data_IF_445953074910
#
_entry.id   IF_445953074910
#
_cell.length_a   1.000
_cell.length_b   1.000
_cell.length_c   1.000
_cell.angle_alpha   90.00
_cell.angle_beta   90.00
_cell.angle_gamma   90.00
#
_symmetry.space_group_name_H-M   'P 1'
#
loop_
_entity.id
_entity.type
_entity.pdbx_description
1 polymer ?
#
# COMPACT_ATOMS: atom_id res chain seq x y z
N UNK A 1 1.61 -13.45 21.52
CA UNK A 1 0.36 -13.68 21.44
C UNK A 1 -0.50 -14.29 20.38
N UNK A 2 -1.06 -15.42 20.05
CA UNK A 2 -1.97 -15.95 18.91
C UNK A 2 -3.36 -14.96 18.60
N UNK A 3 -3.46 -13.89 17.97
CA UNK A 3 -5.00 -13.39 18.22
C UNK A 3 -5.83 -14.78 17.66
N UNK A 4 -7.00 -14.77 18.73
CA UNK A 4 -8.19 -15.64 17.79
C UNK A 4 -8.45 -14.70 16.52
N UNK A 5 -8.32 -15.68 16.06
CA UNK A 5 -8.64 -15.36 14.10
C UNK A 5 -10.02 -14.82 13.62
N UNK A 6 -10.00 -13.81 13.54
CA UNK A 6 -11.43 -12.54 13.37
C UNK A 6 -11.79 -13.54 11.73
N UNK A 7 -13.53 -13.77 11.91
CA UNK A 7 -14.01 -14.03 10.75
C UNK A 7 -13.87 -12.50 10.07
N UNK A 8 -13.69 -11.37 10.52
CA UNK A 8 -14.39 -10.23 9.69
C UNK A 8 -13.16 -9.60 9.47
N UNK A 9 -13.12 -8.44 8.19
CA UNK A 9 -11.95 -7.98 8.43
C UNK A 9 -12.84 -6.49 7.51
N UNK A 10 -12.67 -5.21 7.54
CA UNK A 10 -12.98 -3.86 7.18
C UNK A 10 -11.60 -3.27 6.28
N UNK A 11 -11.95 -2.55 5.71
CA UNK A 11 -11.05 -1.58 4.44
C UNK A 11 -12.22 -0.73 4.35
N UNK A 12 -11.02 0.98 4.56
CA UNK A 12 -11.51 2.30 4.78
C UNK A 12 -10.66 2.79 3.46
N UNK A 13 -10.74 3.83 3.11
CA UNK A 13 -10.22 4.64 1.84
C UNK A 13 -10.43 5.71 2.38
N UNK A 14 -9.96 6.11 2.70
CA UNK A 14 -9.50 7.81 3.53
C UNK A 14 -8.91 8.96 2.73
N UNK A 15 -8.72 9.05 1.88
CA UNK A 15 -8.48 9.94 0.57
C UNK A 15 -9.27 11.04 0.58
N UNK A 16 -9.11 12.28 0.36
CA UNK A 16 -10.16 13.41 -0.38
C UNK A 16 -10.16 14.98 0.55
N UNK A 17 -11.23 15.44 0.21
CA UNK A 17 -11.69 16.70 0.90
C UNK A 17 -12.55 17.09 1.78
N UNK A 18 -12.55 17.65 2.83
CA UNK A 18 -13.90 17.93 3.81
C UNK A 18 -15.05 17.19 3.77
N UNK A 19 -15.44 17.27 2.20
CA UNK A 19 -16.85 16.61 2.05
C UNK A 19 -16.84 15.57 1.39
N UNK A 20 -15.99 14.75 1.05
CA UNK A 20 -15.28 13.43 0.56
C UNK A 20 -16.69 12.18 1.18
N UNK A 21 -17.15 11.27 -0.09
CA UNK A 21 -17.53 10.46 0.49
C UNK A 21 -17.13 9.32 0.78
N UNK A 22 -16.53 8.91 2.52
CA UNK A 22 -15.72 7.62 2.50
C UNK A 22 -16.96 6.25 2.26
N UNK A 23 -16.02 4.90 2.19
CA UNK A 23 -17.17 3.86 1.48
C UNK A 23 -16.19 3.03 3.34
N UNK A 24 -17.10 2.30 3.61
CA UNK A 24 -16.88 1.40 4.32
C UNK A 24 -17.11 0.04 3.87
N UNK A 25 -16.24 -0.69 3.69
CA UNK A 25 -15.88 -2.08 2.95
C UNK A 25 -15.93 -3.50 3.95
N UNK A 26 -16.77 -4.17 4.46
CA UNK A 26 -16.70 -5.29 5.18
C UNK A 26 -16.65 -6.65 4.62
N UNK A 27 -15.33 -6.99 4.97
CA UNK A 27 -15.46 -9.11 4.64
C UNK A 27 -16.00 -9.67 5.66
N UNK A 28 -16.65 -10.69 5.52
CA UNK A 28 -16.80 -11.38 6.47
C UNK A 28 -16.29 -12.85 5.66
N UNK A 29 -16.14 -13.83 6.73
CA UNK A 29 -15.56 -15.43 6.34
C UNK A 29 -16.84 -16.64 6.77
N UNK A 30 -17.56 -16.62 6.01
CA UNK A 30 -18.68 -18.08 6.75
C UNK A 30 -17.80 -19.61 6.69
N UNK A 31 -17.79 -19.98 7.68
CA UNK A 31 -17.24 -21.74 7.50
C UNK A 31 -18.11 -22.49 6.66
N UNK A 32 -19.23 -22.38 6.73
CA UNK A 32 -20.06 -23.06 6.16
C UNK A 32 -19.59 -23.46 4.88
N UNK A 33 -19.50 -22.31 4.22
CA UNK A 33 -19.35 -22.15 2.65
C UNK A 33 -17.94 -22.41 2.02
N UNK A 34 -17.24 -22.10 3.39
CA UNK A 34 -15.60 -22.21 2.99
C UNK A 34 -15.04 -20.84 2.05
N UNK A 35 -15.83 -19.91 1.93
CA UNK A 35 -16.05 -18.56 1.65
C UNK A 35 -16.02 -17.12 1.78
N UNK A 36 -15.06 -16.52 1.82
CA UNK A 36 -15.53 -14.78 2.10
C UNK A 36 -17.01 -14.25 0.96
N UNK A 37 -17.41 -13.42 1.82
CA UNK A 37 -18.68 -12.84 1.58
C UNK A 37 -18.28 -10.60 1.51
N UNK A 38 -18.70 -9.85 0.91
CA UNK A 38 -19.00 -8.58 0.69
C UNK A 38 -20.04 -8.67 1.59
N UNK A 39 -20.04 -8.54 2.85
CA UNK A 39 -21.46 -8.65 3.41
C UNK A 39 -21.80 -6.87 3.73
N UNK A 40 -20.64 -5.67 3.84
CA UNK A 40 -21.64 -4.47 4.04
C UNK A 40 -20.16 -3.55 2.93
N UNK A 41 -20.94 -3.12 1.89
CA UNK A 41 -20.50 -1.53 1.17
C UNK A 41 -21.34 -0.35 1.31
N UNK A 42 -21.02 0.27 2.55
CA UNK A 42 -21.85 1.33 2.53
C UNK A 42 -20.97 2.67 2.62
N UNK A 43 -21.81 3.70 2.00
CA UNK A 43 -21.50 5.32 1.80
C UNK A 43 -21.64 5.73 3.35
N UNK A 44 -20.62 6.16 4.42
CA UNK A 44 -20.65 7.51 5.25
C UNK A 44 -21.19 8.57 4.61
N UNK A 45 -22.61 8.49 5.33
CA UNK A 45 -23.52 10.32 5.02
C UNK A 45 -23.29 10.98 6.50
N UNK A 46 -23.44 11.93 6.32
CA UNK A 46 -23.55 12.80 7.25
C UNK A 46 -25.27 12.79 7.41
N UNK A 47 -25.87 11.93 8.42
CA UNK A 47 -26.87 11.80 8.54
C UNK A 47 -27.66 12.57 9.32
N UNK A 48 -28.95 13.46 9.29
CA UNK A 48 -29.43 14.53 9.59
C UNK A 48 -29.12 14.76 11.38
N UNK A 49 -28.26 13.79 12.24
CA UNK A 49 -28.24 13.57 13.63
C UNK A 49 -26.63 13.78 14.23
N UNK A 50 -26.01 13.28 12.88
CA UNK A 50 -24.46 12.65 13.09
C UNK A 50 -23.97 13.12 12.23
N UNK A 51 -22.77 14.03 12.47
CA UNK A 51 -21.54 14.13 12.15
C UNK A 51 -20.90 13.05 11.44
N UNK A 52 -19.93 13.35 10.40
CA UNK A 52 -19.49 12.39 9.32
C UNK A 52 -18.24 11.09 10.56
N UNK A 53 -17.63 12.19 12.01
CA UNK A 53 -16.73 11.12 12.44
C UNK A 53 -17.58 10.32 13.04
N UNK A 54 -18.60 10.84 13.86
CA UNK A 54 -19.52 10.35 14.58
C UNK A 54 -20.00 8.88 14.09
N UNK A 55 -20.40 9.26 12.78
CA UNK A 55 -21.27 7.87 11.94
C UNK A 55 -20.26 6.68 11.60
N UNK A 56 -18.50 6.77 11.26
CA UNK A 56 -16.99 6.03 11.74
C UNK A 56 -17.28 5.86 12.97
N UNK A 57 -17.59 6.43 13.91
CA UNK A 57 -17.25 5.06 15.54
C UNK A 57 -18.40 4.60 15.53
N UNK A 58 -19.48 5.24 15.12
CA UNK A 58 -20.97 4.31 15.56
C UNK A 58 -20.89 3.08 15.00
N UNK A 59 -20.19 3.05 13.19
CA UNK A 59 -20.23 1.80 12.36
C UNK A 59 -18.95 1.05 13.16
N UNK A 60 -17.81 1.42 13.52
CA UNK A 60 -17.08 0.28 13.92
C UNK A 60 -17.52 0.30 15.52
N UNK A 61 -18.25 0.69 16.55
CA UNK A 61 -18.87 0.13 17.49
C UNK A 61 -20.01 -0.92 16.97
N UNK A 62 -20.91 -0.80 16.36
CA UNK A 62 -22.11 -1.75 15.29
C UNK A 62 -21.65 -3.25 15.19
N UNK A 63 -20.38 -2.81 13.81
CA UNK A 63 -19.98 -4.01 13.76
C UNK A 63 -19.05 -4.96 14.34
N UNK A 64 -18.52 -4.19 15.71
CA UNK A 64 -17.96 -5.41 16.19
C UNK A 64 -16.59 -5.33 16.19
N UNK A 65 -16.09 -4.80 14.73
CA UNK A 65 -14.44 -4.96 14.09
C UNK A 65 -13.70 -4.94 15.24
N UNK A 66 -12.71 -5.96 15.05
CA UNK A 66 -11.59 -6.41 15.51
C UNK A 66 -10.07 -5.45 14.93
N UNK A 67 -10.28 -5.75 13.43
CA UNK A 67 -9.38 -4.86 12.85
C UNK A 67 -9.94 -4.28 11.21
N UNK A 68 -9.29 -3.24 11.24
CA UNK A 68 -9.18 -2.08 10.08
C UNK A 68 -7.92 -1.81 9.18
N UNK A 69 -8.27 -2.02 7.88
CA UNK A 69 -6.59 -1.66 6.73
C UNK A 69 -7.37 -0.32 6.49
N UNK A 70 -6.75 0.70 6.74
CA UNK A 70 -6.54 2.31 6.03
C UNK A 70 -5.32 2.66 5.13
N UNK A 71 -5.47 3.10 3.91
CA UNK A 71 -4.61 3.73 3.22
C UNK A 71 -3.85 4.85 3.74
N UNK A 72 -4.13 5.77 4.91
CA UNK A 72 -3.55 6.49 5.37
C UNK A 72 -2.47 6.52 6.21
N UNK A 73 -1.21 6.99 6.45
CA UNK A 73 -0.36 7.43 7.39
C UNK A 73 -0.48 7.02 8.71
N UNK A 74 -0.31 5.60 9.45
CA UNK A 74 -0.45 5.91 10.58
C UNK A 74 0.99 5.64 12.09
N UNK A 75 2.13 5.73 11.10
CA UNK A 75 3.44 6.45 11.52
C UNK A 75 3.62 8.14 11.08
N UNK A 76 4.77 8.29 11.94
CA UNK A 76 5.05 9.53 12.31
C UNK A 76 6.57 9.60 11.51
N UNK A 77 7.13 10.66 10.67
CA UNK A 77 8.70 10.78 10.38
C UNK A 77 9.39 10.89 11.39
N UNK A 78 10.52 10.41 11.94
CA UNK A 78 11.41 10.60 13.16
C UNK A 78 11.64 11.72 13.66
N UNK A 79 12.00 12.88 12.92
CA UNK A 79 11.52 14.38 13.20
C UNK A 79 10.27 14.72 13.72
N UNK A 80 9.27 14.15 13.71
CA UNK A 80 8.33 14.88 14.00
C UNK A 80 8.15 14.56 16.30
N UNK A 81 8.34 13.57 16.36
CA UNK A 81 8.96 12.33 17.91
C UNK A 81 10.23 12.99 18.51
N UNK A 82 10.85 13.71 17.54
CA UNK A 82 12.51 13.74 17.93
C UNK A 82 12.02 14.97 19.03
N UNK A 83 13.07 14.46 20.26
CA UNK A 83 13.24 15.39 21.58
C UNK A 83 14.72 16.42 21.22
N UNK A 84 15.55 16.02 20.60
CA UNK A 84 16.56 16.24 20.68
C UNK A 84 16.58 17.61 19.67
N UNK A 85 17.40 18.71 20.46
CA UNK A 85 17.46 19.97 19.67
C UNK A 85 18.36 19.39 18.38
N UNK A 86 17.59 19.61 17.14
CA UNK A 86 18.23 19.52 15.99
C UNK A 86 19.48 20.53 15.43
N UNK A 87 20.57 20.02 15.07
CA UNK A 87 21.73 20.71 14.36
C UNK A 87 21.54 20.62 12.99
N UNK A 88 20.44 20.29 12.45
CA UNK A 88 19.79 20.10 11.14
C UNK A 88 19.95 19.13 10.27
N UNK A 89 19.70 18.81 9.02
CA UNK A 89 19.43 17.61 8.20
C UNK A 89 20.73 17.06 8.10
N UNK A 90 21.62 17.78 7.93
CA UNK A 90 23.01 17.38 7.46
C UNK A 90 23.96 16.59 8.77
N UNK A 91 23.74 17.21 9.38
CA UNK A 91 24.39 16.21 10.84
C UNK A 91 23.64 16.26 11.97
N UNK A 92 22.65 14.86 11.47
CA UNK A 92 21.30 14.43 12.15
C UNK A 92 22.38 12.94 12.56
N UNK A 93 22.16 13.23 14.27
CA UNK A 93 22.50 11.95 15.05
C UNK A 93 21.24 10.91 15.19
N UNK A 94 19.84 10.96 14.59
CA UNK A 94 19.19 9.99 15.10
C UNK A 94 19.65 8.94 14.48
N UNK A 95 19.95 7.66 14.91
CA UNK A 95 20.50 6.03 14.61
C UNK A 95 20.03 6.01 13.23
N UNK A 96 18.26 5.59 13.21
CA UNK A 96 17.72 5.30 12.08
C UNK A 96 18.07 5.93 10.91
N UNK A 97 17.86 7.17 11.08
CA UNK A 97 18.43 8.20 9.59
C UNK A 97 20.16 7.53 9.41
N UNK A 98 20.68 7.88 10.11
CA UNK A 98 21.78 7.61 10.00
C UNK A 98 22.05 6.04 9.15
N UNK A 99 21.60 4.88 10.02
CA UNK A 99 20.90 3.89 8.86
C UNK A 99 20.68 3.83 7.70
N UNK A 100 19.60 4.11 7.57
CA UNK A 100 19.01 4.61 6.46
C UNK A 100 19.59 5.51 5.15
N UNK A 101 20.41 6.63 6.07
CA UNK A 101 21.46 7.16 4.67
C UNK A 101 22.71 6.27 4.48
N UNK A 102 23.22 5.46 5.57
CA UNK A 102 24.38 4.40 5.26
C UNK A 102 23.98 3.46 3.72
N UNK A 103 22.73 3.37 4.39
CA UNK A 103 22.23 2.06 2.91
C UNK A 103 21.95 2.45 2.02
N UNK A 104 21.32 3.89 1.51
CA UNK A 104 21.33 4.58 0.69
C UNK A 104 22.64 5.08 -0.37
N UNK A 105 23.70 5.34 0.45
CA UNK A 105 25.00 5.40 0.44
C UNK A 105 26.06 4.00 0.27
N UNK A 106 25.80 3.25 0.45
CA UNK A 106 25.98 1.65 0.08
C UNK A 106 25.70 1.17 -1.30
N UNK A 107 23.94 1.45 -1.77
CA UNK A 107 23.51 1.10 -2.68
C UNK A 107 24.18 1.93 -4.08
N UNK A 108 24.44 3.13 -3.92
CA UNK A 108 25.01 4.20 -4.79
C UNK A 108 26.42 3.78 -5.13
N UNK A 109 27.34 3.30 -3.96
CA UNK A 109 28.80 3.23 -4.32
C UNK A 109 29.10 1.63 -4.82
N UNK A 110 27.65 0.92 -4.33
CA UNK A 110 27.68 -0.61 -5.64
C UNK A 110 27.53 -0.43 -6.71
N UNK A 111 26.41 0.60 -7.29
CA UNK A 111 25.98 0.41 -8.79
C UNK A 111 27.30 1.91 -9.20
N UNK A 112 27.90 2.79 -8.62
CA UNK A 112 29.69 3.37 -8.80
C UNK A 112 30.52 1.98 -9.52
N UNK A 113 30.55 0.74 -8.62
CA UNK A 113 31.57 0.05 -8.42
C UNK A 113 31.22 -0.78 -10.19
N UNK A 114 30.18 -0.99 -10.33
CA UNK A 114 29.32 -1.93 -11.32
C UNK A 114 29.83 -1.18 -12.80
N UNK A 115 29.87 0.42 -12.93
CA UNK A 115 30.42 0.86 -13.63
C UNK A 115 31.40 1.21 -14.00
N UNK A 116 32.33 1.02 -12.79
CA UNK A 116 34.16 0.83 -12.98
C UNK A 116 34.51 0.02 -13.34
N UNK A 117 34.08 -1.42 -12.86
CA UNK A 117 34.70 -2.52 -13.08
C UNK A 117 34.31 -3.08 -14.44
N UNK A 118 32.86 -2.86 -15.34
CA UNK A 118 32.23 -3.83 -16.24
C UNK A 118 32.27 -2.23 -17.20
N UNK A 119 32.35 -1.21 -17.69
CA UNK A 119 31.42 -0.25 -17.82
C UNK A 119 30.64 -0.66 -19.33
N UNK A 120 30.91 -1.59 -20.20
CA UNK A 120 30.61 -2.17 -21.19
C UNK A 120 29.12 -2.61 -21.19
N UNK A 121 29.07 -3.93 -20.56
CA UNK A 121 28.30 -4.63 -19.81
C UNK A 121 27.24 -4.04 -18.86
N UNK A 122 27.49 -2.86 -18.48
CA UNK A 122 27.28 -1.72 -17.48
C UNK A 122 25.77 -1.61 -18.58
N UNK A 123 26.40 -0.73 -19.21
CA UNK A 123 25.72 0.07 -20.62
C UNK A 123 24.63 -1.01 -21.48
N UNK A 124 25.35 -1.89 -21.63
CA UNK A 124 24.33 -3.29 -22.25
C UNK A 124 23.18 -3.79 -21.55
N UNK A 125 23.76 -3.85 -20.26
CA UNK A 125 22.55 -4.38 -19.37
C UNK A 125 21.36 -3.49 -18.81
N UNK A 126 21.73 -1.84 -19.10
CA UNK A 126 20.79 -0.92 -19.22
C UNK A 126 20.21 -0.36 -19.90
N UNK A 127 20.64 -0.74 -21.25
CA UNK A 127 20.30 -0.88 -22.76
C UNK A 127 18.81 -2.22 -22.56
N UNK A 128 19.18 -3.32 -22.24
CA UNK A 128 18.19 -4.31 -22.58
C UNK A 128 17.19 -4.06 -21.29
N UNK A 129 17.44 -3.44 -19.89
CA UNK A 129 16.44 -2.54 -19.21
C UNK A 129 15.88 -1.54 -19.48
N UNK A 130 16.07 -0.91 -20.81
CA UNK A 130 15.19 -0.07 -21.37
C UNK A 130 14.38 -0.65 -22.70
N UNK A 131 15.07 -1.69 -23.11
CA UNK A 131 14.27 -2.19 -23.97
C UNK A 131 12.52 -3.07 -23.22
N UNK A 132 11.51 -2.05 -23.90
CA UNK A 132 10.11 -2.55 -23.24
C UNK A 132 9.93 -4.37 -23.71
N UNK A 133 9.79 -4.93 -23.11
CA UNK A 133 9.93 -6.90 -22.94
C UNK A 133 8.28 -6.60 -22.80
N UNK A 134 7.39 -6.87 -24.31
CA UNK A 134 6.24 -7.11 -23.89
C UNK A 134 5.92 -8.24 -23.33
N UNK A 135 6.80 -9.13 -23.16
CA UNK A 135 6.44 -10.58 -22.70
C UNK A 135 7.45 -11.07 -21.16
N UNK A 136 7.85 -9.85 -21.03
CA UNK A 136 8.59 -9.92 -19.51
C UNK A 136 8.41 -8.81 -18.49
N UNK A 137 7.88 -8.91 -17.60
CA UNK A 137 7.03 -7.88 -16.79
C UNK A 137 8.15 -7.15 -16.04
N UNK A 138 8.34 -6.07 -16.26
CA UNK A 138 9.20 -5.22 -15.68
C UNK A 138 8.43 -4.86 -13.53
N UNK A 139 7.68 -5.49 -13.83
CA UNK A 139 6.27 -6.16 -12.31
C UNK A 139 7.08 -6.91 -11.56
N UNK A 140 8.19 -8.28 -12.51
CA UNK A 140 8.34 -9.48 -11.86
C UNK A 140 9.20 -9.19 -10.59
N UNK A 141 10.20 -8.20 -10.84
CA UNK A 141 11.88 -7.99 -10.00
C UNK A 141 11.85 -6.79 -9.27
N UNK A 142 12.37 -6.71 -7.92
CA UNK A 142 12.67 -5.75 -6.95
C UNK A 142 13.34 -4.64 -7.59
N UNK A 143 13.11 -3.33 -6.92
CA UNK A 143 13.87 -1.83 -7.78
C UNK A 143 15.60 -2.33 -7.45
N UNK A 144 16.29 -2.44 -6.24
CA UNK A 144 17.45 -2.67 -6.18
C UNK A 144 18.17 -4.25 -6.40
N UNK A 145 16.93 -5.38 -7.71
CA UNK A 145 17.68 -6.13 -7.84
C UNK A 145 18.67 -6.47 -9.49
N UNK A 146 18.07 -4.89 -9.76
CA UNK A 146 18.76 -4.59 -11.21
C UNK A 146 19.41 -3.49 -11.02
N UNK A 147 20.09 -2.96 -12.30
CA UNK A 147 20.79 -1.81 -12.38
C UNK A 147 19.74 -0.50 -12.23
N UNK A 148 20.09 0.28 -11.09
CA UNK A 148 19.07 1.29 -10.91
C UNK A 148 18.76 2.24 -11.65
N UNK A 149 17.41 2.37 -11.46
CA UNK A 149 16.88 3.31 -13.02
C UNK A 149 17.52 4.49 -12.82
N UNK A 150 17.32 5.38 -13.76
CA UNK A 150 17.94 6.66 -13.64
C UNK A 150 16.88 8.11 -12.81
N UNK A 151 15.69 7.07 -12.62
CA UNK A 151 14.08 7.98 -11.62
C UNK A 151 14.85 7.73 -10.55
N UNK A 152 14.98 6.30 -9.76
CA UNK A 152 15.66 6.18 -8.87
C UNK A 152 16.47 6.69 -8.06
N UNK A 153 17.89 6.55 -9.27
CA UNK A 153 18.89 6.81 -8.75
C UNK A 153 19.01 8.69 -8.21
N UNK A 154 18.46 9.17 -9.14
CA UNK A 154 17.44 10.62 -8.70
C UNK A 154 16.88 10.68 -7.28
N UNK A 155 16.38 9.76 -6.96
CA UNK A 155 16.00 9.75 -5.91
C UNK A 155 16.69 9.74 -4.79
N UNK A 156 17.01 8.64 -4.80
CA UNK A 156 18.25 8.33 -3.63
C UNK A 156 19.32 9.17 -3.69
N UNK A 157 19.76 10.05 -4.49
CA UNK A 157 20.67 11.36 -4.46
C UNK A 157 19.67 12.35 -4.24
N UNK A 158 18.56 12.93 -4.12
CA UNK A 158 18.26 13.74 -3.68
C UNK A 158 17.80 13.43 -1.93
N UNK A 159 18.09 12.05 -1.78
CA UNK A 159 18.39 11.80 -0.48
C UNK A 159 17.38 11.75 0.25
N UNK A 160 16.78 11.01 2.01
CA UNK A 160 15.92 10.63 2.67
C UNK A 160 15.79 12.12 4.13
N UNK A 161 14.59 12.43 3.78
CA UNK A 161 14.22 14.01 4.54
C UNK A 161 13.51 13.45 5.45
N UNK A 162 14.18 13.86 6.68
CA UNK A 162 13.73 12.79 8.09
C UNK A 162 12.66 13.54 8.75
N UNK A 163 12.19 14.71 8.05
CA UNK A 163 10.72 15.08 8.82
C UNK A 163 9.93 15.17 7.93
N UNK A 164 9.95 14.42 6.83
CA UNK A 164 9.20 14.34 5.67
C UNK A 164 8.98 12.77 5.20
N UNK A 165 10.01 12.03 5.23
CA UNK A 165 10.00 10.81 5.01
C UNK A 165 9.54 9.52 6.42
N UNK A 166 9.29 8.38 6.40
CA UNK A 166 9.43 7.79 7.31
C UNK A 166 10.04 6.59 6.84
N UNK A 167 10.53 6.10 7.82
CA UNK A 167 11.67 4.48 7.60
C UNK A 167 10.73 3.81 6.35
N UNK A 168 9.58 3.52 6.62
CA UNK A 168 8.48 2.75 5.68
C UNK A 168 8.78 3.36 4.23
N UNK A 169 8.71 4.34 3.91
CA UNK A 169 8.52 4.72 2.49
C UNK A 169 10.22 4.49 2.28
N UNK A 170 10.90 4.53 2.54
CA UNK A 170 12.72 4.37 2.38
C UNK A 170 12.24 2.61 1.54
N UNK A 171 12.28 1.71 2.29
CA UNK A 171 11.29 0.57 1.87
C UNK A 171 10.57 0.55 0.56
N UNK A 172 9.35 1.08 0.80
CA UNK A 172 8.39 1.50 -0.24
C UNK A 172 9.29 1.64 -1.52
N UNK A 173 10.01 2.19 -1.52
CA UNK A 173 11.61 3.40 -2.80
C UNK A 173 11.62 1.60 -2.93
N UNK A 174 12.69 1.18 -2.31
CA UNK A 174 13.58 0.22 -3.00
C UNK A 174 12.64 -1.55 -3.28
N UNK A 175 11.14 -1.06 -3.34
CA UNK A 175 10.50 -2.43 -3.62
C UNK A 175 9.66 -2.18 -4.88
N UNK A 176 8.80 -0.99 -4.90
CA UNK A 176 8.05 -0.24 -5.65
C UNK A 176 7.87 0.74 -6.62
N UNK A 177 9.26 1.46 -6.56
CA UNK A 177 9.32 2.83 -6.93
C UNK A 177 9.14 3.07 -8.29
N UNK A 178 9.60 1.72 -9.01
CA UNK A 178 9.86 2.02 -10.51
C UNK A 178 8.64 1.42 -11.30
N UNK A 179 7.94 0.37 -10.22
CA UNK A 179 6.57 0.30 -10.57
C UNK A 179 5.63 0.73 -10.57
N UNK A 180 5.85 1.40 -9.15
CA UNK A 180 3.96 2.53 -9.26
C UNK A 180 4.74 3.90 -9.88
N UNK A 181 5.91 4.39 -10.55
CA UNK A 181 6.53 5.30 -11.53
C UNK A 181 5.94 4.78 -12.85
N UNK A 182 6.49 3.37 -13.82
CA UNK A 182 5.87 3.39 -14.88
C UNK A 182 4.41 2.56 -14.94
N UNK A 183 3.79 2.12 -13.79
CA UNK A 183 2.28 1.92 -13.75
C UNK A 183 1.46 3.32 -13.98
N UNK A 184 1.77 3.52 -12.63
CA UNK A 184 0.40 5.16 -12.03
C UNK A 184 1.30 6.24 -12.34
N UNK A 185 2.33 6.62 -13.00
CA UNK A 185 3.13 7.48 -13.27
C UNK A 185 3.08 8.86 -11.59
N UNK A 186 3.37 7.80 -10.56
CA UNK A 186 3.20 8.64 -9.21
C UNK A 186 4.43 8.00 -8.36
N UNK A 187 5.34 9.27 -7.70
CA UNK A 187 6.12 8.66 -7.14
C UNK A 187 6.22 8.74 -5.99
N UNK A 188 6.10 7.76 -5.28
CA UNK A 188 5.75 7.64 -3.89
C UNK A 188 7.12 8.34 -3.10
N UNK A 189 6.75 9.27 -2.49
CA UNK A 189 7.60 10.20 -1.60
C UNK A 189 7.14 10.03 -0.39
N UNK A 190 5.76 10.08 0.60
CA UNK A 190 5.55 9.78 1.84
C UNK A 190 4.17 9.97 2.00
N UNK A 191 4.07 11.04 2.82
CA UNK A 191 2.99 11.93 3.14
C UNK A 191 2.32 12.30 2.18
N UNK A 192 2.93 13.03 0.78
CA UNK A 192 2.36 14.13 -0.29
C UNK A 192 1.34 13.71 -0.97
N UNK A 193 0.69 12.37 -1.07
CA UNK A 193 -0.42 11.82 -1.11
C UNK A 193 -1.61 12.46 -0.60
N UNK A 194 -1.45 12.49 0.84
CA UNK A 194 -1.96 13.18 1.58
C UNK A 194 -2.23 14.68 2.20
N UNK A 195 -3.16 15.17 1.96
CA UNK A 195 -3.33 16.76 3.15
C UNK A 195 -2.85 16.70 4.58
N UNK A 196 -2.26 17.69 4.72
CA UNK A 196 -2.26 18.05 5.94
C UNK A 196 -3.13 17.98 7.17
N UNK A 197 -4.35 18.86 6.49
CA UNK A 197 -5.09 18.91 6.97
C UNK A 197 -6.61 17.24 7.10
N UNK A 198 -6.50 16.36 6.44
CA UNK A 198 -6.71 14.94 6.47
C UNK A 198 -5.83 14.92 7.70
N UNK A 199 -4.93 14.59 8.04
CA UNK A 199 -3.38 14.24 8.63
C UNK A 199 -4.12 14.39 9.89
N UNK A 200 -4.51 15.91 10.20
CA UNK A 200 -5.03 15.70 11.47
C UNK A 200 -6.27 15.29 11.87
N UNK A 201 -6.73 14.88 11.14
CA UNK A 201 -8.65 14.98 10.99
C UNK A 201 -8.51 13.34 12.07
N UNK A 202 -7.55 12.67 10.81
CA UNK A 202 -6.93 11.26 11.00
C UNK A 202 -6.42 11.17 12.74
N UNK A 203 -5.84 11.70 12.79
CA UNK A 203 -5.31 11.83 14.27
C UNK A 203 -5.83 11.79 15.35
N UNK A 204 -6.94 12.81 15.14
CA UNK A 204 -7.75 13.04 16.42
C UNK A 204 -9.09 11.80 15.81
N UNK A 205 -9.40 11.56 14.78
CA UNK A 205 -10.36 10.07 14.56
C UNK A 205 -9.90 9.11 15.54
N UNK A 206 -8.53 8.79 15.29
CA UNK A 206 -7.77 7.43 15.53
C UNK A 206 -7.77 7.46 17.56
N UNK A 207 -8.38 8.62 18.26
CA UNK A 207 -8.57 8.84 19.51
C UNK A 207 -9.70 8.64 20.05
N UNK A 208 -11.01 8.36 19.06
CA UNK A 208 -11.79 7.86 19.53
C UNK A 208 -12.48 6.92 19.13
N UNK A 209 -11.41 5.87 18.19
CA UNK A 209 -11.97 4.78 17.54
C UNK A 209 -11.66 3.70 19.03
N UNK A 210 -12.38 2.54 19.09
CA UNK A 210 -12.21 1.34 20.35
C UNK A 210 -10.87 0.96 20.60
N UNK A 211 -10.27 0.63 21.68
CA UNK A 211 -8.50 0.86 21.98
C UNK A 211 -8.05 -0.76 21.83
N UNK A 212 -9.80 -1.51 21.60
CA UNK A 212 -9.43 -3.07 20.80
C UNK A 212 -9.36 -3.07 19.86
N UNK A 213 -9.84 -2.35 18.44
CA UNK A 213 -9.31 -2.04 17.68
C UNK A 213 -7.99 -2.11 16.81
N UNK A 214 -7.43 -3.50 16.20
CA UNK A 214 -6.28 -2.86 15.19
C UNK A 214 -6.12 -2.02 14.38
N UNK A 215 -5.64 -1.13 13.83
CA UNK A 215 -5.54 -0.51 12.63
C UNK A 215 -4.25 -0.96 12.05
N UNK A 216 -4.40 -0.82 10.94
CA UNK A 216 -3.24 -1.09 10.01
C UNK A 216 -3.13 -0.23 8.69
N UNK A 217 -1.85 -0.19 8.44
CA UNK A 217 -1.94 1.11 7.53
C UNK A 217 -1.69 0.04 6.10
N UNK A 218 -2.47 0.32 5.04
CA UNK A 218 -1.84 -0.49 3.27
C UNK A 218 -2.19 0.78 2.20
N UNK A 219 -1.73 -0.02 0.95
CA UNK A 219 -1.87 1.31 -0.10
C UNK A 219 -1.85 0.34 -1.24
N UNK A 220 -3.37 1.32 -1.49
CA UNK A 220 -4.56 0.65 -3.03
C UNK A 220 -3.61 0.40 -3.97
N UNK A 221 -2.43 0.69 -4.37
CA UNK A 221 -1.56 1.01 -5.69
C UNK A 221 -0.65 -0.40 -5.53
N UNK A 222 0.42 -0.15 -4.35
CA UNK A 222 0.62 -1.44 -3.98
C UNK A 222 0.03 -2.66 -4.06
N UNK A 223 -1.14 -2.89 -3.74
CA UNK A 223 -1.71 -4.06 -3.85
C UNK A 223 -2.40 -4.15 -4.94
N UNK A 224 -2.71 -3.57 -5.55
CA UNK A 224 -2.74 -3.71 -7.21
C UNK A 224 -1.52 -4.29 -7.85
N UNK A 225 -0.26 -3.85 -7.52
CA UNK A 225 0.98 -4.35 -8.01
C UNK A 225 1.54 -5.58 -7.30
N UNK A 226 0.53 -6.11 -6.22
CA UNK A 226 0.98 -7.48 -6.07
C UNK A 226 -0.36 -8.67 -6.76
N UNK A 227 -1.56 -7.78 -6.51
CA UNK A 227 -2.16 -8.51 -7.65
C UNK A 227 -2.26 -8.66 -9.14
N UNK A 228 -0.99 -8.25 -9.35
CA UNK A 228 -0.28 -7.97 -11.45
C UNK A 228 0.15 -9.30 -11.15
N UNK A 229 1.26 -9.36 -9.69
CA UNK A 229 2.95 -10.12 -9.33
C UNK A 229 1.75 -11.67 -9.41
N UNK A 230 0.83 -11.82 -8.66
CA UNK A 230 0.46 -12.67 -8.61
C UNK A 230 -0.92 -13.85 -9.73
N UNK A 231 -0.48 -12.93 -10.84
CA UNK A 231 -1.32 -12.96 -12.52
C UNK A 231 -3.26 -13.48 -11.47
N UNK A 232 -3.83 -12.21 -11.12
CA UNK A 232 -4.54 -12.20 -10.50
C UNK A 232 -5.25 -11.04 -11.59
N UNK A 233 -5.15 -10.05 -12.00
CA UNK A 233 -5.12 -9.17 -12.82
C UNK A 233 -3.98 -8.64 -13.69
N UNK A 234 -4.31 -8.55 -14.78
CA UNK A 234 -3.66 -8.67 -16.20
C UNK A 234 -2.93 -6.41 -15.77
N UNK A 235 -1.96 -6.95 -16.78
CA UNK A 235 -1.38 -4.88 -17.13
C UNK A 235 -2.38 -3.77 -17.80
N UNK A 236 -3.37 -4.91 -18.57
CA UNK A 236 -4.37 -4.10 -19.17
C UNK A 236 -5.05 -3.56 -18.31
N UNK A 237 -5.63 -3.93 -17.23
CA UNK A 237 -6.53 -3.87 -16.14
C UNK A 237 -5.74 -2.95 -15.38
N UNK A 238 -4.51 -2.40 -14.75
CA UNK A 238 -4.25 -1.18 -14.56
C UNK A 238 -3.96 -0.34 -15.41
N UNK A 239 -3.94 -0.35 -17.26
CA UNK A 239 -4.00 1.25 -17.75
C UNK A 239 -5.26 1.34 -17.81
N UNK A 240 -6.25 0.72 -17.57
CA UNK A 240 -7.72 1.04 -18.10
C UNK A 240 -8.63 1.33 -16.90
N UNK A 241 -7.51 1.64 -15.65
CA UNK A 241 -8.39 1.92 -14.31
C UNK A 241 -7.87 3.57 -14.47
N UNK A 242 -6.78 3.95 -14.85
CA UNK A 242 -5.99 5.27 -15.09
C UNK A 242 -6.93 5.53 -16.20
N UNK A 243 -7.70 5.26 -17.25
CA UNK A 243 -8.43 5.82 -18.16
C UNK A 243 -9.58 5.72 -17.75
N UNK A 244 -10.47 7.52 -17.89
CA UNK A 244 -11.48 7.62 -17.48
C UNK A 244 -12.55 7.48 -18.01
N UNK A 245 -12.38 6.77 -19.33
CA UNK A 245 -13.35 6.51 -20.20
C UNK A 245 -13.97 5.02 -20.03
N UNK A 246 -12.75 4.07 -19.67
CA UNK A 246 -12.86 2.74 -18.97
C UNK A 246 -13.31 2.39 -17.80
N UNK A 247 -12.83 3.37 -16.80
CA UNK A 247 -12.66 2.96 -15.28
C UNK A 247 -13.68 2.29 -14.78
N UNK A 248 -14.76 2.49 -15.08
CA UNK A 248 -15.72 2.00 -14.58
C UNK A 248 -16.22 0.60 -14.79
N UNK A 249 -15.65 0.60 -16.31
CA UNK A 249 -15.73 -1.30 -16.63
C UNK A 249 -14.26 -1.79 -16.06
N UNK A 250 -12.77 -1.30 -16.59
CA UNK A 250 -11.80 -1.89 -15.12
C UNK A 250 -12.27 -2.26 -13.72
N UNK A 251 -12.72 -1.20 -13.14
CA UNK A 251 -13.20 -1.68 -11.80
C UNK A 251 -13.93 -2.83 -11.58
N UNK A 252 -14.80 -3.55 -12.28
CA UNK A 252 -15.70 -4.23 -12.84
C UNK A 252 -14.81 -5.53 -12.94
N UNK A 253 -14.32 -5.75 -13.73
CA UNK A 253 -13.59 -6.63 -14.08
C UNK A 253 -12.18 -7.19 -13.04
N UNK A 254 -11.94 -6.30 -12.78
CA UNK A 254 -10.70 -6.40 -11.59
C UNK A 254 -11.29 -6.97 -10.42
N UNK A 255 -12.84 -6.35 -10.01
CA UNK A 255 -13.62 -6.97 -8.83
C UNK A 255 -13.76 -8.02 -9.07
N UNK A 256 -14.46 -8.85 -10.52
CA UNK A 256 -14.83 -10.31 -11.06
C UNK A 256 -13.62 -11.10 -10.87
N UNK A 257 -12.07 -10.33 -11.30
CA UNK A 257 -11.06 -11.29 -11.20
C UNK A 257 -10.66 -11.74 -9.83
N UNK A 258 -10.68 -10.63 -8.67
CA UNK A 258 -10.49 -10.85 -7.59
C UNK A 258 -11.12 -12.03 -6.72
N UNK A 259 -12.66 -11.61 -7.23
CA UNK A 259 -13.73 -12.69 -6.73
C UNK A 259 -13.63 -14.27 -7.18
N UNK A 260 -13.06 -14.38 -8.25
CA UNK A 260 -12.75 -15.96 -9.15
C UNK A 260 -11.64 -16.53 -8.10
N UNK A 261 -10.55 -15.26 -7.90
CA UNK A 261 -9.46 -16.27 -7.75
C UNK A 261 -9.23 -15.92 -6.01
N UNK A 262 -9.47 -15.01 -5.15
CA UNK A 262 -9.76 -15.06 -3.93
C UNK A 262 -10.64 -15.53 -3.32
N UNK A 263 -11.62 -16.10 -3.69
CA UNK A 263 -12.74 -17.13 -3.08
C UNK A 263 -13.50 -15.59 -2.67
N UNK A 264 -14.36 -14.62 -2.90
CA UNK A 264 -14.99 -14.06 -1.98
C UNK A 264 -16.29 -13.79 -3.23
N UNK A 265 -17.05 -13.23 -2.49
CA UNK A 265 -18.60 -13.41 -3.15
C UNK A 265 -19.17 -11.98 -3.07
N UNK A 266 -19.14 -11.26 -3.95
CA UNK A 266 -19.75 -9.61 -4.32
C UNK A 266 -21.26 -9.89 -4.74
N UNK A 267 -22.15 -8.88 -4.01
CA UNK A 267 -23.33 -9.05 -4.78
C UNK A 267 -23.47 -8.09 -6.10
N UNK A 268 -24.56 -8.29 -6.88
CA UNK A 268 -24.27 -7.44 -7.96
C UNK A 268 -24.86 -5.97 -7.24
N UNK A 269 -25.20 -5.64 -6.49
CA UNK A 269 -25.29 -4.35 -6.18
C UNK A 269 -24.06 -4.15 -5.72
N UNK A 270 -23.31 -4.52 -4.87
CA UNK A 270 -21.99 -4.15 -4.47
C UNK A 270 -21.19 -3.46 -5.63
N UNK A 271 -21.21 -5.08 -6.23
CA UNK A 271 -20.33 -4.62 -8.13
C UNK A 271 -20.54 -3.33 -8.29
N UNK A 272 -21.97 -2.75 -8.42
CA UNK A 272 -22.46 -1.33 -9.21
C UNK A 272 -21.86 -0.34 -8.36
N UNK A 273 -22.33 -0.51 -6.81
CA UNK A 273 -21.27 0.58 -6.39
C UNK A 273 -19.90 0.42 -6.57
N UNK A 274 -19.18 -0.53 -6.50
CA UNK A 274 -17.63 -0.31 -6.44
C UNK A 274 -17.29 0.47 -8.43
N UNK A 275 -17.97 -0.03 -9.06
CA UNK A 275 -17.94 0.45 -10.16
C UNK A 275 -18.44 1.72 -10.44
N UNK A 276 -18.95 2.51 -9.76
CA UNK A 276 -19.18 3.75 -10.19
C UNK A 276 -18.41 5.12 -9.01
N UNK A 277 -18.19 4.40 -7.92
CA UNK A 277 -17.55 5.05 -6.88
C UNK A 277 -15.41 4.46 -6.66
N UNK A 278 -14.96 5.68 -6.57
CA UNK A 278 -13.37 5.07 -6.86
C UNK A 278 -13.07 4.89 -5.06
N UNK A 279 -13.54 5.31 -4.48
CA UNK A 279 -13.31 5.07 -2.96
C UNK A 279 -13.90 3.60 -2.55
N UNK A 280 -15.40 3.44 -3.06
CA UNK A 280 -15.43 2.04 -2.46
C UNK A 280 -14.93 1.01 -3.38
N UNK A 281 -14.39 0.83 -4.57
CA UNK A 281 -13.38 0.61 -4.81
C UNK A 281 -12.53 0.34 -4.10
N UNK A 282 -11.82 1.63 -4.05
CA UNK A 282 -10.28 1.67 -2.97
C UNK A 282 -10.35 1.12 -1.65
N UNK A 283 -11.48 0.81 -1.23
CA UNK A 283 -12.10 0.39 0.18
C UNK A 283 -12.34 -1.20 0.06
N UNK A 284 -12.71 -1.66 -1.29
CA UNK A 284 -12.78 -3.24 -1.09
C UNK A 284 -11.28 -3.27 -1.13
N UNK A 285 -10.15 -2.90 -1.98
CA UNK A 285 -8.93 -3.55 -2.29
C UNK A 285 -8.65 -4.05 -0.99
N UNK A 286 -8.67 -2.54 -0.27
CA UNK A 286 -7.41 -2.80 1.48
C UNK A 286 -8.32 -3.58 2.16
N UNK A 287 -9.74 -3.84 1.93
CA UNK A 287 -10.66 -4.97 2.76
C UNK A 287 -10.11 -6.13 2.13
N UNK A 288 -9.68 -6.83 1.09
CA UNK A 288 -8.82 -7.85 0.44
C UNK A 288 -7.74 -7.98 1.06
N UNK A 289 -6.70 -6.70 0.78
CA UNK A 289 -5.46 -6.79 1.27
C UNK A 289 -5.80 -7.46 3.07
N UNK A 290 -6.48 -6.36 3.94
CA UNK A 290 -6.90 -7.14 4.92
C UNK A 290 -7.15 -8.59 5.59
N UNK A 291 -7.50 -9.29 4.50
CA UNK A 291 -8.00 -10.79 4.27
C UNK A 291 -6.83 -11.57 4.38
N UNK A 292 -5.99 -11.27 3.49
CA UNK A 292 -4.61 -11.48 3.32
C UNK A 292 -3.73 -11.42 4.99
N UNK A 293 -4.07 -10.72 5.70
CA UNK A 293 -3.60 -10.60 6.89
C UNK A 293 -4.12 -11.68 7.66
N UNK A 294 -5.51 -11.52 7.74
CA UNK A 294 -6.20 -13.08 8.58
C UNK A 294 -5.48 -14.25 8.47
N UNK A 295 -4.95 -14.38 6.91
CA UNK A 295 -4.81 -16.04 6.15
C UNK A 295 -3.56 -15.87 6.37
N UNK A 296 -2.48 -15.07 7.37
CA UNK A 296 -1.04 -14.95 7.47
C UNK A 296 -0.40 -14.50 6.13
N UNK A 297 -0.86 -14.32 5.12
CA UNK A 297 -0.21 -14.12 3.90
C UNK A 297 0.56 -12.85 3.62
N UNK A 298 1.10 -12.04 3.94
CA UNK A 298 1.82 -10.70 4.44
C UNK A 298 3.15 -11.25 4.07
N UNK A 299 3.63 -10.06 3.22
CA UNK A 299 5.47 -10.10 3.06
C UNK A 299 5.65 -9.09 4.42
N UNK A 300 7.00 -9.86 4.62
CA UNK A 300 7.40 -9.37 6.27
C UNK A 300 8.09 -7.73 5.66
N UNK A 301 7.94 -6.79 6.38
CA UNK A 301 8.65 -5.77 6.30
C UNK A 301 10.08 -5.78 7.56
N UNK A 302 10.94 -5.46 7.14
CA UNK A 302 11.57 -5.68 8.37
C UNK A 302 11.90 -4.25 9.12
N UNK A 303 12.26 -4.63 10.26
CA UNK A 303 12.26 -3.18 11.28
C UNK A 303 13.50 -2.69 10.91
N UNK A 304 13.12 -1.24 10.28
CA UNK A 304 14.05 0.13 9.84
C UNK A 304 14.52 0.45 10.70
N UNK A 305 14.53 0.22 12.01
CA UNK A 305 15.36 0.69 13.51
C UNK A 305 15.01 1.92 13.95
N UNK A 306 13.66 2.14 14.28
CA UNK A 306 12.51 2.69 14.99
C UNK A 306 11.65 1.05 15.45
N UNK A 307 10.89 1.22 16.49
CA UNK A 307 9.34 0.40 16.76
C UNK A 307 8.73 1.11 15.91
N UNK A 308 9.14 0.89 14.80
CA UNK A 308 7.95 1.21 14.11
C UNK A 308 6.05 1.04 14.33
N UNK A 309 5.65 1.55 14.73
CA UNK A 309 4.11 1.49 14.78
C UNK A 309 2.90 1.27 13.72
N UNK A 310 4.12 2.04 12.62
CA UNK A 310 3.27 1.87 11.40
C UNK A 310 2.45 0.71 10.89
N UNK A 311 2.18 -0.45 11.45
CA UNK A 311 1.55 -1.91 11.49
C UNK A 311 1.38 -1.45 9.89
N UNK A 312 2.40 -1.94 8.52
CA UNK A 312 2.10 -1.78 6.93
C UNK A 312 2.03 -2.77 7.06
N UNK A 313 1.04 -3.03 6.04
CA UNK A 313 0.99 -4.37 5.28
C UNK A 313 0.47 -4.46 4.37
N UNK A 314 1.73 -5.37 3.53
CA UNK A 314 1.71 -5.68 2.02
C UNK A 314 1.21 -7.49 2.03
N UNK A 315 0.22 -7.48 0.82
CA UNK A 315 -0.12 -8.73 0.71
C UNK A 315 0.47 -9.53 -0.47
N UNK A 316 0.61 -10.66 0.02
CA UNK A 316 1.32 -11.87 -0.87
C UNK A 316 0.30 -12.80 -1.01
N UNK A 317 0.01 -12.45 -2.96
CA UNK A 317 -1.28 -13.52 -3.11
C UNK A 317 -0.48 -14.48 -4.35
N UNK A 318 0.83 -14.49 -4.42
CA UNK A 318 1.65 -15.92 -4.81
C UNK A 318 1.02 -17.04 -3.78
N UNK A 319 0.18 -17.96 -4.96
CA UNK A 319 0.20 -19.60 -3.89
C UNK A 319 0.96 -20.10 -4.05
N UNK A 320 1.55 -21.08 -2.63
CA UNK A 320 2.70 -21.61 -1.86
C UNK A 320 3.63 -21.94 -3.16
N UNK A 321 3.52 -22.40 -4.52
CA UNK A 321 3.27 -23.46 -5.49
C UNK A 321 5.12 -22.72 -6.84
N UNK A 322 5.68 -21.79 -5.91
CA UNK A 322 6.90 -21.61 -6.50
C UNK A 322 8.16 -21.59 -5.69
N UNK A 323 8.21 -22.74 -4.32
CA UNK A 323 9.58 -23.44 -3.83
C UNK A 323 10.61 -24.11 -4.86
N UNK A 324 9.56 -24.22 -5.83
CA UNK A 324 10.12 -25.24 -7.37
C UNK A 324 10.91 -24.01 -8.03
N UNK A 325 12.45 -24.24 -7.75
CA UNK A 325 13.57 -23.64 -8.73
C UNK A 325 13.62 -22.72 -9.37
N UNK A 326 14.30 -21.50 -9.08
CA UNK A 326 14.51 -20.25 -9.51
C UNK A 326 15.59 -20.45 -9.94
N UNK A 327 16.15 -21.13 -11.31
CA UNK A 327 17.22 -21.42 -12.04
C UNK A 327 18.43 -20.33 -11.47
#
# INVERSE_FOLDING_TARGET
>A
MLSEKTNSIAGMSLGGGKKENFFFCLLEFFKKDNRWFLTSLNQVKEESHLTQDEAITNWVESSSLKQLIVDFPLSKPPCETCDLVCPGIDLYHHPVVNNIQKRINSILNEDLKHIKENPKKYEQERRDDSLVHYGRSVLDKDTCEHILSKSFKRKLKKGFVPYWNRPIDFWIWLNYYDQMLKTFNISYDSFGNVSVMLLHKFHYLLRHLPRDLQIYESNTYIALIELYRANIITKKHLIELQDMNVCTLARVRVAKAIEKKLNIFIYSKDLELISKHPKAFDSFVLAVVGKSLILDRTKKVPELGVKDDSRFIIPSYLEDNESLERP
#
